data_IF_826326803448
#
_entry.id   IF_826326803448
#
_cell.length_a   1.000
_cell.length_b   1.000
_cell.length_c   1.000
_cell.angle_alpha   90.00
_cell.angle_beta   90.00
_cell.angle_gamma   90.00
#
_symmetry.space_group_name_H-M   'P 1'
#
loop_
_entity.id
_entity.type
_entity.pdbx_description
1 polymer ?
#
# COMPACT_ATOMS: atom_id res chain seq x y z
N UNK A 1 3.97 -13.33 7.78
CA UNK A 1 4.19 -13.71 7.50
C UNK A 1 4.83 -13.57 6.20
N UNK A 2 5.41 -12.27 5.56
CA UNK A 2 6.44 -11.71 4.98
C UNK A 2 7.62 -11.89 5.49
N UNK A 3 7.89 -11.96 7.23
CA UNK A 3 9.42 -12.28 7.71
C UNK A 3 9.36 -13.63 7.26
N UNK A 4 8.39 -14.68 7.09
CA UNK A 4 9.07 -15.80 6.53
C UNK A 4 9.34 -16.22 5.31
N UNK A 5 8.39 -15.20 4.55
CA UNK A 5 8.26 -15.61 2.80
C UNK A 5 9.64 -14.78 2.73
N UNK A 6 10.23 -13.83 3.21
CA UNK A 6 11.93 -12.87 3.11
C UNK A 6 13.05 -14.46 3.12
N UNK A 7 12.85 -15.46 3.84
CA UNK A 7 13.39 -16.06 4.31
C UNK A 7 13.95 -17.12 3.40
N UNK A 8 12.55 -17.07 2.02
CA UNK A 8 12.58 -18.21 0.67
C UNK A 8 12.93 -17.28 -0.21
N UNK A 9 12.52 -16.46 -0.43
CA UNK A 9 12.07 -15.92 -1.43
C UNK A 9 12.74 -14.22 -2.21
N UNK A 10 13.70 -13.66 -0.84
CA UNK A 10 13.99 -12.09 -1.11
C UNK A 10 12.59 -11.33 -1.22
N UNK A 11 12.93 -10.17 -1.54
CA UNK A 11 11.83 -9.11 -1.15
C UNK A 11 10.11 -9.38 -1.19
N UNK A 12 9.36 -9.19 -1.19
CA UNK A 12 7.94 -8.90 -0.91
C UNK A 12 7.15 -8.00 -1.27
N UNK A 13 6.11 -8.03 -2.15
CA UNK A 13 5.32 -6.74 -2.81
C UNK A 13 3.69 -7.06 -2.68
N UNK A 14 3.01 -5.86 -1.90
CA UNK A 14 1.29 -6.28 -1.96
C UNK A 14 1.27 -5.24 -3.22
N UNK A 15 0.58 -5.69 -4.38
CA UNK A 15 0.25 -5.08 -5.67
C UNK A 15 -1.04 -3.88 -5.56
N UNK A 16 -1.97 -4.45 -4.19
CA UNK A 16 -2.78 -3.50 -4.48
C UNK A 16 -3.20 -3.19 -2.45
N UNK A 17 -2.46 -3.02 -1.83
CA UNK A 17 -2.46 -3.02 -0.66
C UNK A 17 -3.97 -2.57 -0.01
N UNK A 18 -4.55 -1.02 -0.29
CA UNK A 18 -5.48 -0.32 -0.36
C UNK A 18 -7.13 -1.25 -0.31
N UNK A 19 -6.84 -1.75 -1.74
CA UNK A 19 -7.97 -2.95 -1.75
C UNK A 19 -8.12 -4.40 -0.79
N UNK A 20 -7.07 -4.60 -0.39
CA UNK A 20 -7.10 -6.04 0.31
C UNK A 20 -7.26 -5.60 2.10
N UNK A 21 -7.15 -4.16 1.93
CA UNK A 21 -6.73 -3.75 3.22
C UNK A 21 -8.86 -3.68 3.86
N UNK A 22 -9.34 -2.42 2.74
CA UNK A 22 -10.37 -2.48 2.92
C UNK A 22 -11.74 -3.21 3.65
N UNK A 23 -11.63 -4.76 3.39
CA UNK A 23 -12.72 -5.39 3.55
C UNK A 23 -12.29 -5.53 5.37
N UNK A 24 -10.96 -5.64 5.77
CA UNK A 24 -10.93 -5.27 7.27
C UNK A 24 -11.30 -4.02 8.19
N UNK A 25 -11.15 -2.96 7.34
CA UNK A 25 -11.53 -1.73 8.18
C UNK A 25 -13.34 -1.97 8.16
N UNK A 26 -13.81 -2.63 7.43
CA UNK A 26 -15.40 -2.68 7.35
C UNK A 26 -15.51 -3.87 8.42
N UNK A 27 -15.37 -4.95 8.79
CA UNK A 27 -14.83 -5.70 9.91
C UNK A 27 -14.96 -5.31 10.88
N UNK A 28 -13.93 -4.49 11.51
CA UNK A 28 -13.55 -3.58 12.20
C UNK A 28 -14.41 -2.38 12.91
N UNK A 29 -14.96 -2.48 11.71
CA UNK A 29 -16.53 -1.34 12.14
C UNK A 29 -17.56 -1.70 12.39
N UNK A 30 -17.55 -3.00 12.12
CA UNK A 30 -18.86 -4.30 12.65
C UNK A 30 -18.85 -4.42 14.04
N UNK A 31 -17.00 -5.06 14.34
CA UNK A 31 -16.98 -4.92 15.40
C UNK A 31 -17.04 -4.12 16.50
N UNK A 32 -16.84 -2.96 16.16
CA UNK A 32 -17.13 -1.84 17.61
C UNK A 32 -18.49 -1.48 17.62
N UNK A 33 -19.75 -1.44 16.37
CA UNK A 33 -20.77 -2.08 16.64
C UNK A 33 -21.01 -3.19 17.37
N UNK A 34 -20.59 -3.97 17.52
CA UNK A 34 -21.32 -5.09 18.35
C UNK A 34 -20.57 -4.36 19.83
N UNK A 35 -19.55 -4.41 19.86
CA UNK A 35 -19.24 -4.10 21.32
C UNK A 35 -20.04 -2.85 22.24
N UNK A 36 -20.06 -1.76 21.24
CA UNK A 36 -21.37 -0.75 21.87
C UNK A 36 -22.24 -1.43 22.30
N UNK A 37 -22.93 -1.78 21.27
CA UNK A 37 -24.28 -3.00 21.78
C UNK A 37 -24.28 -3.97 22.57
N UNK A 38 -23.15 -4.57 22.80
CA UNK A 38 -22.75 -5.24 24.30
C UNK A 38 -22.97 -4.19 25.49
N UNK A 39 -22.33 -3.01 25.26
CA UNK A 39 -22.33 -1.94 26.92
C UNK A 39 -24.01 -1.66 26.83
N UNK A 40 -24.71 -1.15 25.52
CA UNK A 40 -25.95 -0.65 25.58
C UNK A 40 -27.03 -1.84 26.22
N UNK A 41 -26.60 -3.18 25.64
CA UNK A 41 -27.46 -3.96 25.82
C UNK A 41 -29.21 -3.98 25.17
N UNK A 42 -28.05 -3.78 23.53
CA UNK A 42 -29.08 -3.73 22.34
C UNK A 42 -28.18 -3.70 20.80
N UNK A 43 -28.83 -4.62 20.16
CA UNK A 43 -28.00 -5.09 19.02
C UNK A 43 -27.96 -4.00 17.63
N UNK A 44 -26.69 -3.82 17.53
CA UNK A 44 -26.72 -3.15 16.08
C UNK A 44 -26.30 -3.73 15.03
N UNK A 45 -26.66 -4.87 14.16
CA UNK A 45 -26.26 -5.71 13.57
C UNK A 45 -27.13 -4.96 11.98
N UNK A 46 -28.65 -4.02 12.37
CA UNK A 46 -28.85 -3.47 11.68
C UNK A 46 -27.75 -2.29 10.75
N UNK A 47 -26.88 -1.84 11.23
CA UNK A 47 -25.79 -0.78 11.29
C UNK A 47 -24.66 -1.09 9.97
N UNK A 48 -24.55 -2.32 10.01
CA UNK A 48 -23.29 -3.27 9.50
C UNK A 48 -22.86 -2.53 8.09
N UNK A 49 -23.87 -2.56 7.51
CA UNK A 49 -23.60 -1.94 5.66
C UNK A 49 -24.40 -0.55 5.83
N UNK A 50 -24.08 0.52 6.89
CA UNK A 50 -24.36 1.70 7.00
C UNK A 50 -23.36 2.37 6.19
N UNK A 51 -24.01 3.49 4.82
CA UNK A 51 -23.34 4.25 4.55
C UNK A 51 -22.46 5.40 5.11
N UNK A 52 -20.78 4.74 4.71
CA UNK A 52 -19.98 5.76 5.17
C UNK A 52 -19.39 6.48 4.48
N UNK A 53 -19.33 8.07 4.25
CA UNK A 53 -18.81 8.52 3.12
C UNK A 53 -17.32 8.62 3.35
N UNK A 54 -16.98 8.76 4.44
CA UNK A 54 -15.20 9.10 4.71
C UNK A 54 -15.01 8.19 6.57
N UNK A 55 -14.23 7.52 6.34
CA UNK A 55 -14.10 6.61 7.77
C UNK A 55 -13.34 8.09 8.60
N UNK A 56 -13.78 9.12 9.14
CA UNK A 56 -12.85 10.10 9.83
C UNK A 56 -13.18 10.53 11.29
N UNK A 57 -12.32 10.76 11.89
CA UNK A 57 -12.73 11.33 13.25
C UNK A 57 -13.74 12.29 13.08
N UNK A 58 -14.79 12.58 14.11
CA UNK A 58 -15.45 13.78 14.27
C UNK A 58 -15.72 13.78 15.80
N UNK A 59 -16.50 14.55 16.07
CA UNK A 59 -16.79 14.99 17.55
C UNK A 59 -17.91 14.54 17.43
N UNK A 60 -18.50 14.16 18.95
CA UNK A 60 -20.02 13.75 18.60
C UNK A 60 -20.87 14.36 19.31
N UNK A 61 -20.40 15.70 19.09
CA UNK A 61 -21.32 16.84 20.06
C UNK A 61 -22.85 16.77 19.17
N UNK A 62 -23.47 16.86 19.63
CA UNK A 62 -24.48 17.28 18.87
C UNK A 62 -25.67 15.72 17.64
N UNK A 63 -24.59 15.08 17.70
CA UNK A 63 -25.14 13.96 16.90
C UNK A 63 -25.71 13.07 17.69
N UNK A 64 -26.95 12.32 17.37
CA UNK A 64 -27.97 11.60 18.40
C UNK A 64 -28.38 10.02 17.44
N UNK A 65 -28.75 9.19 18.11
CA UNK A 65 -29.21 8.15 17.82
C UNK A 65 -28.21 7.37 17.03
N UNK A 66 -29.23 6.55 15.99
CA UNK A 66 -27.95 5.46 15.11
C UNK A 66 -26.95 6.40 14.46
N UNK A 67 -26.64 7.48 14.41
CA UNK A 67 -26.09 8.68 13.67
C UNK A 67 -24.60 8.80 15.04
N UNK A 68 -25.03 9.03 15.80
CA UNK A 68 -24.22 8.83 17.29
C UNK A 68 -23.30 7.28 17.43
N UNK A 69 -23.92 6.19 17.25
CA UNK A 69 -23.81 4.71 17.07
C UNK A 69 -22.51 4.53 16.43
N UNK A 70 -22.73 4.78 15.04
CA UNK A 70 -22.21 4.72 13.71
C UNK A 70 -21.32 5.81 13.74
N UNK A 71 -20.83 7.11 14.17
CA UNK A 71 -19.79 8.02 14.01
C UNK A 71 -18.86 7.43 15.39
N UNK A 72 -19.03 6.85 16.52
CA UNK A 72 -18.61 6.56 17.72
C UNK A 72 -18.06 5.19 17.42
N UNK A 73 -18.26 4.28 16.68
CA UNK A 73 -17.78 3.15 15.73
C UNK A 73 -16.79 3.29 15.18
N UNK A 74 -17.43 4.62 13.64
CA UNK A 74 -16.12 4.97 13.26
C UNK A 74 -15.12 5.43 13.79
N UNK A 75 -15.17 6.16 14.63
CA UNK A 75 -14.37 7.21 15.49
C UNK A 75 -12.66 5.76 15.95
N UNK A 76 -13.64 5.27 16.65
CA UNK A 76 -13.09 3.61 17.16
C UNK A 76 -12.47 3.04 16.15
N UNK A 77 -12.72 2.43 14.89
CA UNK A 77 -12.28 2.17 13.40
C UNK A 77 -11.02 2.67 12.98
N UNK A 78 -11.22 4.04 13.16
CA UNK A 78 -9.73 4.70 12.43
C UNK A 78 -8.76 4.68 13.85
N UNK A 79 -9.44 4.57 14.76
CA UNK A 79 -8.35 4.46 16.01
C UNK A 79 -7.42 3.07 15.81
N UNK A 80 -8.32 2.44 15.78
CA UNK A 80 -7.40 0.92 15.47
C UNK A 80 -7.13 0.50 13.99
N UNK A 81 -7.41 1.24 13.03
CA UNK A 81 -6.32 1.34 11.57
C UNK A 81 -5.35 1.79 11.95
N UNK A 82 -5.39 3.10 12.21
CA UNK A 82 -4.43 3.83 13.04
C UNK A 82 -2.88 2.89 13.49
N UNK A 83 -3.30 2.34 14.67
CA UNK A 83 -2.47 1.72 14.97
C UNK A 83 -2.20 0.17 14.31
N UNK A 84 -2.86 0.40 13.47
CA UNK A 84 -2.29 -1.16 12.89
C UNK A 84 -1.51 -1.02 12.20
N UNK A 85 -1.92 0.39 11.60
CA UNK A 85 -0.58 0.84 10.22
C UNK A 85 0.53 1.29 11.19
N UNK A 86 0.62 1.74 11.97
CA UNK A 86 1.65 2.13 13.30
C UNK A 86 2.42 0.94 13.69
N UNK A 87 2.28 -0.44 13.83
CA UNK A 87 2.60 -1.73 14.12
C UNK A 87 3.17 -2.47 12.93
N UNK A 88 2.09 -2.01 11.69
CA UNK A 88 2.85 -2.54 10.41
C UNK A 88 4.05 -1.94 10.23
N UNK A 89 4.04 -0.66 9.89
CA UNK A 89 5.15 0.17 9.54
C UNK A 89 6.40 -0.13 10.65
N UNK A 90 6.21 -0.44 11.66
CA UNK A 90 7.18 -0.51 12.68
C UNK A 90 7.63 -1.65 12.58
N UNK A 91 7.12 -3.00 12.98
CA UNK A 91 7.20 -4.12 12.71
C UNK A 91 8.26 -4.49 11.05
N UNK A 92 7.83 -3.69 9.82
CA UNK A 92 8.81 -4.21 8.66
C UNK A 92 10.31 -3.44 9.02
N UNK A 93 10.02 -2.04 9.93
CA UNK A 93 11.70 -1.74 10.16
C UNK A 93 12.35 -2.78 11.63
N UNK A 94 11.75 -3.06 12.31
CA UNK A 94 12.32 -3.91 13.58
C UNK A 94 12.55 -5.48 13.47
N UNK A 95 11.27 -5.92 12.72
CA UNK A 95 11.45 -7.48 12.57
C UNK A 95 12.60 -8.25 11.47
N UNK A 96 13.93 -8.66 12.40
CA UNK A 96 14.15 -9.18 10.79
C UNK A 96 14.84 -10.79 10.83
N UNK A 97 14.78 -10.95 9.37
CA UNK A 97 14.88 -12.33 8.46
C UNK A 97 16.32 -12.99 8.37
N UNK A 98 16.47 -13.65 7.51
CA UNK A 98 17.83 -14.43 7.17
C UNK A 98 19.12 -14.15 8.14
N UNK A 99 18.61 -14.93 9.23
CA UNK A 99 19.18 -15.41 10.30
C UNK A 99 20.02 -14.31 11.34
N UNK A 100 18.89 -13.26 11.43
CA UNK A 100 18.51 -11.59 12.40
C UNK A 100 19.39 -10.97 11.61
N UNK A 101 20.14 -10.46 10.15
CA UNK A 101 20.98 -10.23 9.71
C UNK A 101 20.22 -8.66 8.92
N UNK A 102 18.96 -9.32 8.50
CA UNK A 102 18.19 -8.45 7.50
C UNK A 102 16.92 -8.26 7.89
N UNK A 103 16.70 -6.68 7.77
CA UNK A 103 14.86 -6.22 7.72
C UNK A 103 14.45 -6.48 6.78
N UNK A 104 12.88 -6.94 6.87
CA UNK A 104 12.03 -7.62 5.88
C UNK A 104 12.29 -6.72 4.55
N UNK A 105 12.81 -6.79 3.32
CA UNK A 105 12.53 -5.84 2.42
C UNK A 105 11.53 -5.69 1.48
N UNK A 106 10.35 -5.61 1.88
CA UNK A 106 9.10 -5.22 1.67
C UNK A 106 8.40 -3.82 0.62
N UNK A 107 7.39 -3.83 0.03
CA UNK A 107 6.76 -2.79 -0.88
C UNK A 107 5.56 -2.76 -0.68
N UNK A 108 4.83 -2.01 -0.88
CA UNK A 108 3.37 -1.90 -0.89
C UNK A 108 3.13 -0.72 -1.96
N UNK A 109 1.61 -1.08 -2.52
CA UNK A 109 1.44 -0.25 -4.02
C UNK A 109 0.04 -0.05 -3.49
N UNK A 110 -0.27 1.23 -3.59
CA UNK A 110 -2.03 1.73 -3.32
C UNK A 110 -2.30 3.11 -3.59
N UNK A 111 -3.52 3.99 -3.67
CA UNK A 111 -3.57 5.09 -3.69
C UNK A 111 -4.79 4.86 -5.11
N UNK A 112 -5.44 3.83 -5.29
CA UNK A 112 -6.51 3.63 -6.35
C UNK A 112 -7.99 2.93 -5.50
N UNK A 113 -8.04 2.50 -4.81
CA UNK A 113 -9.19 2.69 -4.20
C UNK A 113 -9.88 3.68 -3.66
N UNK A 114 -11.09 4.10 -4.00
CA UNK A 114 -12.35 5.30 -3.80
C UNK A 114 -13.02 4.99 -2.96
N UNK A 115 -13.00 3.01 -2.43
CA UNK A 115 -14.35 3.40 -0.98
C UNK A 115 -14.04 3.55 0.05
N UNK A 116 -15.00 4.28 0.96
CA UNK A 116 -14.28 5.20 2.38
C UNK A 116 -13.46 4.13 2.84
N UNK A 117 -13.16 2.83 3.08
CA UNK A 117 -12.71 1.73 3.81
C UNK A 117 -11.38 1.91 3.04
N UNK A 118 -10.75 1.98 1.91
CA UNK A 118 -9.86 1.82 1.18
C UNK A 118 -9.02 3.26 1.18
N UNK A 119 -9.67 4.78 1.29
CA UNK A 119 -9.13 5.72 1.90
C UNK A 119 -8.99 6.04 2.81
N UNK A 120 -9.67 5.31 4.31
CA UNK A 120 -9.42 5.21 5.67
C UNK A 120 -7.45 4.28 5.65
N UNK A 121 -7.87 3.22 4.67
CA UNK A 121 -6.22 2.56 4.80
C UNK A 121 -5.32 3.62 4.41
N UNK A 122 -5.55 4.59 3.11
CA UNK A 122 -4.71 5.04 2.56
C UNK A 122 -4.09 6.38 3.58
N UNK A 123 -5.10 6.99 4.05
CA UNK A 123 -5.12 8.07 4.96
C UNK A 123 -4.22 7.80 6.23
N UNK A 124 -4.55 6.41 6.98
CA UNK A 124 -3.70 6.40 8.52
C UNK A 124 -2.44 6.04 7.78
N UNK A 125 -2.05 4.97 6.75
CA UNK A 125 -0.75 4.89 6.49
C UNK A 125 0.12 6.33 6.14
N UNK A 126 -0.67 6.88 5.20
CA UNK A 126 0.10 8.26 5.23
C UNK A 126 0.54 9.07 6.86
N UNK A 127 -0.90 9.19 7.12
CA UNK A 127 -0.74 9.39 8.59
C UNK A 127 1.04 9.22 9.37
N UNK A 128 0.42 7.83 9.41
CA UNK A 128 1.58 7.16 10.24
C UNK A 128 3.29 7.03 9.34
N UNK A 129 3.25 7.03 8.27
CA UNK A 129 4.16 7.64 7.13
C UNK A 129 4.91 8.70 8.03
N UNK A 130 3.83 10.17 7.46
CA UNK A 130 4.37 11.21 8.35
C UNK A 130 4.52 11.67 9.03
N UNK A 131 4.20 10.84 10.74
CA UNK A 131 4.53 10.95 11.52
C UNK A 131 6.24 10.09 11.93
N UNK A 132 6.50 9.17 11.25
CA UNK A 132 7.75 8.33 11.74
C UNK A 132 7.73 7.14 12.56
N UNK A 133 9.01 6.43 12.71
CA UNK A 133 8.82 5.05 13.71
C UNK A 133 9.43 5.95 14.83
N UNK A 134 9.38 5.57 15.99
CA UNK A 134 10.23 5.56 17.63
C UNK A 134 10.05 7.30 17.45
N UNK A 135 11.12 8.15 17.58
CA UNK A 135 11.24 9.22 18.02
C UNK A 135 11.26 9.95 16.75
N UNK A 136 10.54 9.92 15.63
CA UNK A 136 9.95 10.50 14.62
C UNK A 136 11.21 10.09 13.41
N UNK A 137 11.97 9.41 13.29
CA UNK A 137 12.17 8.63 12.67
C UNK A 137 11.59 8.22 11.10
N UNK A 138 12.54 8.20 10.24
CA UNK A 138 11.87 7.57 8.87
C UNK A 138 12.00 6.26 8.58
N UNK A 139 11.06 5.90 8.51
CA UNK A 139 11.10 4.52 8.49
C UNK A 139 11.36 3.88 6.76
N UNK A 140 12.06 2.91 6.67
CA UNK A 140 12.64 2.84 5.34
C UNK A 140 11.85 1.56 4.48
N UNK A 141 11.40 0.94 5.79
CA UNK A 141 10.24 -0.53 5.20
C UNK A 141 8.86 -0.35 5.78
N UNK A 142 7.30 -0.71 4.41
CA UNK A 142 7.93 -1.13 3.61
C UNK A 142 7.74 0.35 2.46
N UNK A 143 8.60 -0.19 0.84
CA UNK A 143 8.88 0.70 0.21
C UNK A 143 6.91 1.05 -0.44
N UNK A 144 6.70 2.14 -0.15
CA UNK A 144 5.70 2.74 -0.34
C UNK A 144 5.34 3.41 -1.69
N UNK A 145 4.93 2.73 -2.80
CA UNK A 145 4.27 3.21 -4.10
C UNK A 145 2.95 3.75 -4.65
N UNK A 146 2.35 5.30 -4.31
CA UNK A 146 1.52 5.51 -5.06
C UNK A 146 0.72 5.36 -6.17
N UNK A 147 -0.37 4.66 -6.58
CA UNK A 147 -0.45 4.80 -8.16
C UNK A 147 -1.26 5.96 -8.19
N UNK A 148 -1.17 6.77 -9.20
CA UNK A 148 -1.47 7.95 -9.96
C UNK A 148 -2.24 7.17 -10.97
N UNK A 149 -3.69 7.73 -11.42
CA UNK A 149 -4.76 7.66 -12.26
C UNK A 149 -5.88 8.68 -12.38
N UNK A 150 -5.82 9.51 -13.38
CA UNK A 150 -6.75 10.38 -14.05
C UNK A 150 -8.30 9.47 -13.28
N UNK A 151 -9.16 10.04 -13.54
CA UNK A 151 -10.27 10.01 -12.47
C UNK A 151 -10.38 9.08 -11.72
N UNK A 152 -8.93 9.13 -11.04
CA UNK A 152 -9.16 8.85 -9.11
C UNK A 152 -8.46 9.52 -8.62
N UNK A 153 -7.29 9.79 -8.89
CA UNK A 153 -6.39 10.80 -7.79
C UNK A 153 -5.68 12.12 -8.35
N UNK A 154 -5.91 12.09 -10.00
CA UNK A 154 -5.03 13.01 -10.96
C UNK A 154 -5.40 15.19 -10.66
N UNK A 155 -7.05 15.05 -10.55
CA UNK A 155 -7.52 16.31 -10.93
C UNK A 155 -8.07 16.64 -9.68
N UNK A 156 -8.90 17.98 -9.26
CA UNK A 156 -9.36 18.26 -8.35
C UNK A 156 -10.52 17.55 -7.75
N UNK A 157 -11.31 17.22 -8.88
CA UNK A 157 -12.57 16.69 -9.02
C UNK A 157 -12.58 15.02 -8.70
N UNK A 158 -11.64 14.45 -8.65
CA UNK A 158 -10.97 13.25 -8.03
C UNK A 158 -11.17 12.95 -6.74
N UNK A 159 -11.97 11.81 -6.27
CA UNK A 159 -12.50 11.36 -5.54
C UNK A 159 -10.93 11.04 -4.09
N UNK A 160 -10.04 10.52 -4.86
CA UNK A 160 -8.75 10.41 -3.99
C UNK A 160 -7.61 12.06 -4.11
N UNK A 161 -7.63 12.66 -4.93
CA UNK A 161 -6.97 13.79 -4.48
C UNK A 161 -6.74 14.97 -3.59
N UNK A 162 -7.71 14.39 -2.94
CA UNK A 162 -6.90 15.08 -1.27
C UNK A 162 -5.77 14.42 -0.59
N UNK A 163 -6.35 12.90 -0.98
CA UNK A 163 -5.25 12.07 -0.29
C UNK A 163 -3.82 11.88 -1.14
N UNK A 164 -3.90 12.63 -2.65
CA UNK A 164 -3.04 12.47 -3.33
C UNK A 164 -1.83 13.54 -2.88
N UNK A 165 -2.38 14.83 -2.72
CA UNK A 165 -1.98 16.36 -2.00
C UNK A 165 -1.31 15.65 -1.23
N UNK A 166 -2.12 14.54 0.02
CA UNK A 166 -1.51 14.56 1.11
C UNK A 166 -0.15 13.35 1.31
N UNK A 167 0.36 12.61 0.14
CA UNK A 167 0.94 11.74 -0.28
C UNK A 167 2.36 12.66 -0.60
N UNK A 168 1.72 13.82 -1.44
CA UNK A 168 3.05 14.68 -1.69
C UNK A 168 3.55 15.16 -0.77
N UNK A 169 2.88 15.82 0.26
CA UNK A 169 3.30 16.67 1.74
C UNK A 169 3.82 15.47 2.39
N UNK A 170 3.74 13.74 1.97
CA UNK A 170 4.45 13.04 3.06
C UNK A 170 5.76 12.94 2.65
N UNK A 171 5.63 12.67 1.18
CA UNK A 171 6.98 12.15 0.42
C UNK A 171 7.96 13.16 0.29
N UNK A 172 7.53 14.43 0.40
CA UNK A 172 8.89 15.81 0.50
C UNK A 172 9.26 15.57 2.17
N UNK A 173 8.70 15.27 2.79
CA UNK A 173 8.96 15.11 4.60
C UNK A 173 9.90 13.60 4.82
N UNK A 174 9.36 12.68 4.26
CA UNK A 174 9.99 11.30 4.23
C UNK A 174 10.51 10.32 3.17
N UNK A 175 10.33 10.92 2.19
CA UNK A 175 11.05 10.43 0.91
C UNK A 175 9.78 9.20 0.61
N UNK A 176 8.78 9.01 0.98
CA UNK A 176 7.56 8.00 1.18
C UNK A 176 6.63 8.69 0.55
N UNK A 177 5.21 8.31 -0.15
CA UNK A 177 5.52 7.34 -0.87
C UNK A 177 6.12 7.39 -2.50
N UNK A 178 6.80 6.87 -3.16
CA UNK A 178 7.04 6.96 -4.52
C UNK A 178 5.62 6.85 -5.52
N UNK A 179 6.06 7.56 -6.39
CA UNK A 179 4.80 7.65 -7.44
C UNK A 179 5.05 6.65 -8.98
N UNK A 180 3.92 6.61 -9.43
CA UNK A 180 3.85 5.46 -10.52
C UNK A 180 2.76 6.15 -11.02
N UNK A 181 2.88 6.04 -12.28
CA UNK A 181 1.52 6.93 -13.62
C UNK A 181 0.78 5.69 -13.49
N UNK A 182 -0.45 5.29 -14.03
CA UNK A 182 -0.76 4.68 -14.25
C UNK A 182 -1.71 5.13 -15.95
N UNK A 183 -1.80 6.61 -16.30
CA UNK A 183 -1.82 6.87 -17.14
C UNK A 183 -0.96 6.62 -18.46
N UNK A 184 0.67 6.34 -17.86
CA UNK A 184 1.81 6.30 -19.11
C UNK A 184 1.11 4.65 -20.26
N UNK A 185 1.41 5.30 -21.31
CA UNK A 185 0.99 4.15 -22.37
C UNK A 185 1.31 2.82 -22.00
N UNK A 186 2.52 2.77 -21.69
CA UNK A 186 3.21 1.64 -21.17
C UNK A 186 2.82 0.70 -20.20
N UNK A 187 1.67 1.64 -19.03
CA UNK A 187 1.18 1.29 -18.27
C UNK A 187 -0.35 0.85 -18.31
N UNK A 188 -0.76 1.16 -19.32
CA UNK A 188 -2.30 1.17 -19.64
C UNK A 188 -2.77 -0.56 -19.76
N UNK A 189 -3.68 -0.69 -19.21
CA UNK A 189 -4.55 -1.89 -19.63
C UNK A 189 -5.76 -1.88 -20.00
N UNK A 190 -6.45 -2.29 -21.27
CA UNK A 190 -7.80 -2.22 -22.03
C UNK A 190 -8.76 -2.74 -21.13
N UNK A 191 -8.73 -3.93 -20.45
CA UNK A 191 -9.79 -4.07 -19.52
C UNK A 191 -9.94 -2.96 -17.91
N UNK A 192 -8.82 -2.20 -18.06
CA UNK A 192 -9.18 -1.49 -16.28
C UNK A 192 -10.22 -0.32 -17.16
N UNK A 193 -11.12 -0.01 -15.26
CA UNK A 193 -12.72 0.43 -15.37
C UNK A 193 -12.61 1.03 -14.31
N UNK A 194 -12.66 2.50 -14.25
CA UNK A 194 -12.79 3.36 -12.86
C UNK A 194 -13.76 2.78 -12.11
N UNK A 195 -15.12 2.11 -12.92
CA UNK A 195 -16.50 1.22 -11.62
C UNK A 195 -15.90 -0.06 -11.69
N UNK A 196 -14.67 -0.85 -11.95
CA UNK A 196 -14.99 -1.81 -11.78
C UNK A 196 -14.15 -2.22 -10.40
N UNK A 197 -14.72 -2.58 -9.61
CA UNK A 197 -14.14 -2.83 -7.95
C UNK A 197 -13.13 -3.95 -7.99
N UNK A 198 -12.84 -4.52 -9.06
CA UNK A 198 -11.37 -5.40 -8.99
C UNK A 198 -10.77 -4.80 -10.03
N UNK A 199 -10.56 -3.20 -10.28
CA UNK A 199 -9.51 -2.88 -11.13
C UNK A 199 -8.20 -3.04 -11.03
N UNK A 200 -7.70 -3.04 -9.68
CA UNK A 200 -6.42 -3.18 -8.94
C UNK A 200 -6.23 -4.56 -9.94
N UNK A 201 -6.67 -5.64 -10.81
CA UNK A 201 -6.03 -6.63 -11.13
C UNK A 201 -5.30 -6.38 -12.75
N UNK A 202 -5.48 -4.98 -13.08
CA UNK A 202 -5.30 -4.24 -14.39
C UNK A 202 -4.53 -2.91 -14.39
N UNK A 203 -3.47 -3.21 -12.61
CA UNK A 203 -2.59 -2.07 -12.52
C UNK A 203 -1.48 -2.83 -12.61
N UNK A 204 -0.68 -1.58 -13.19
CA UNK A 204 1.21 -2.00 -12.66
C UNK A 204 1.21 -2.14 -11.37
N UNK A 205 2.32 -2.69 -10.87
CA UNK A 205 2.48 -2.93 -9.63
C UNK A 205 4.03 -2.59 -9.63
N UNK A 206 4.81 -2.19 -8.55
CA UNK A 206 5.92 -1.97 -8.55
C UNK A 206 6.36 -3.09 -7.34
N UNK A 207 7.61 -3.62 -7.51
CA UNK A 207 8.12 -4.64 -6.64
C UNK A 207 9.74 -4.37 -6.37
N UNK A 208 9.65 -4.02 -4.88
CA UNK A 208 11.00 -3.15 -4.30
C UNK A 208 10.90 -1.54 -4.86
N UNK A 209 11.91 -0.78 -4.89
CA UNK A 209 11.93 0.51 -5.21
C UNK A 209 11.63 0.77 -6.96
N UNK A 210 11.63 -0.28 -8.04
CA UNK A 210 11.78 -0.09 -9.52
C UNK A 210 11.28 -1.17 -10.38
N UNK A 211 10.87 -2.47 -9.76
CA UNK A 211 11.52 -3.16 -10.36
C UNK A 211 9.33 -3.41 -10.86
N UNK A 212 9.02 -3.14 -12.74
CA UNK A 212 7.90 -2.98 -12.59
C UNK A 212 7.21 -4.51 -13.04
N UNK A 213 6.08 -4.78 -12.74
CA UNK A 213 5.59 -6.05 -12.55
C UNK A 213 4.04 -5.63 -13.20
N UNK A 214 4.28 -6.29 -14.62
CA UNK A 214 3.09 -6.44 -15.24
C UNK A 214 2.77 -7.21 -16.06
N UNK A 215 3.78 -6.94 -17.01
CA UNK A 215 3.92 -7.55 -18.26
C UNK A 215 3.59 -9.54 -18.12
N UNK A 216 3.01 -10.21 -19.07
CA UNK A 216 2.88 -11.78 -18.79
C UNK A 216 3.36 -12.32 -20.12
N UNK A 217 4.52 -13.04 -20.73
CA UNK A 217 4.37 -13.71 -22.16
C UNK A 217 3.38 -14.91 -21.84
N UNK A 218 2.92 -15.42 -20.85
CA UNK A 218 2.07 -16.89 -21.37
C UNK A 218 0.78 -16.64 -20.45
N UNK A 219 0.62 -15.49 -20.23
CA UNK A 219 -1.04 -15.28 -19.41
C UNK A 219 -1.51 -14.01 -19.59
N UNK A 220 -2.29 -13.65 -18.70
CA UNK A 220 -3.01 -12.32 -18.92
C UNK A 220 -1.89 -11.11 -18.10
N UNK A 221 -1.95 -10.41 -18.63
CA UNK A 221 -1.22 -8.52 -18.08
C UNK A 221 -1.65 -8.46 -16.57
N UNK A 222 -1.25 -9.12 -15.82
CA UNK A 222 -1.66 -8.33 -14.69
C UNK A 222 -0.45 -8.36 -13.47
N UNK A 223 -0.64 -7.60 -12.26
CA UNK A 223 0.55 -7.90 -10.87
C UNK A 223 0.61 -8.91 -10.50
N UNK A 224 -0.67 -9.35 -9.87
CA UNK A 224 -1.19 -10.14 -9.41
C UNK A 224 -0.82 -11.47 -9.25
N UNK A 225 -0.28 -12.14 -8.31
CA UNK A 225 0.21 -13.46 -8.34
C UNK A 225 1.53 -13.88 -8.81
N UNK A 226 2.62 -12.57 -8.77
CA UNK A 226 3.70 -12.66 -9.81
C UNK A 226 5.12 -12.83 -8.32
N UNK A 227 5.88 -12.74 -8.73
CA UNK A 227 6.81 -13.59 -7.85
C UNK A 227 8.23 -13.52 -8.10
N UNK A 228 9.13 -13.49 -7.52
CA UNK A 228 11.01 -13.33 -8.15
C UNK A 228 11.12 -15.31 -8.05
N UNK A 229 11.32 -15.44 -9.52
CA UNK A 229 11.67 -17.22 -9.46
C UNK A 229 13.24 -17.53 -9.20
N UNK A 230 13.47 -16.22 -10.10
CA UNK A 230 15.01 -16.56 -9.98
C UNK A 230 16.22 -15.22 -10.17
N UNK A 231 17.44 -14.84 -9.82
CA UNK A 231 18.49 -13.70 -10.09
C UNK A 231 19.30 -14.35 -10.89
N UNK A 232 19.84 -13.62 -11.68
CA UNK A 232 21.22 -13.28 -12.60
C UNK A 232 22.28 -12.26 -12.04
N UNK A 233 23.60 -12.98 -11.65
CA UNK A 233 24.52 -11.88 -11.54
C UNK A 233 25.60 -12.30 -12.58
N UNK A 234 26.12 -10.97 -12.66
CA UNK A 234 26.87 -10.64 -13.87
C UNK A 234 28.27 -10.15 -13.02
N UNK A 235 29.28 -10.82 -13.06
CA UNK A 235 30.72 -10.83 -12.63
C UNK A 235 31.53 -9.81 -13.13
N UNK A 236 31.27 -8.79 -12.87
CA UNK A 236 31.98 -7.97 -14.04
C UNK A 236 33.45 -7.80 -13.72
N UNK A 237 33.96 -8.13 -12.63
CA UNK A 237 35.25 -8.81 -11.97
C UNK A 237 35.58 -9.42 -12.90
N UNK A 238 35.39 -10.47 -12.98
CA UNK A 238 35.78 -11.72 -13.99
C UNK A 238 35.92 -11.08 -15.56
N UNK A 239 34.88 -10.31 -15.78
CA UNK A 239 34.90 -9.75 -17.26
C UNK A 239 36.08 -8.90 -17.46
N UNK A 240 35.67 -7.96 -16.43
CA UNK A 240 37.40 -6.92 -16.61
C UNK A 240 38.56 -7.88 -16.41
N UNK A 241 38.83 -8.95 -15.94
CA UNK A 241 40.26 -9.93 -16.27
C UNK A 241 40.06 -10.18 -17.31
N UNK A 242 39.47 -10.89 -17.71
CA UNK A 242 39.31 -11.79 -19.03
C UNK A 242 39.42 -10.34 -20.37
N UNK A 243 39.01 -8.99 -20.28
CA UNK A 243 39.07 -8.15 -20.72
C UNK A 243 40.36 -7.93 -20.73
N UNK A 244 41.16 -8.03 -20.05
CA UNK A 244 42.82 -7.50 -19.55
C UNK A 244 43.69 -7.58 -20.52
N UNK A 245 43.87 -8.81 -21.15
CA UNK A 245 44.60 -9.15 -22.43
C UNK A 245 44.34 -9.15 -23.96
N UNK A 246 42.97 -8.21 -24.27
CA UNK A 246 42.58 -7.41 -24.97
C UNK A 246 43.53 -6.30 -25.76
N UNK A 247 44.27 -6.03 -26.51
CA UNK A 247 44.86 -4.89 -26.47
C UNK A 247 44.61 -3.52 -27.05
N UNK A 248 43.76 -4.47 -28.00
CA UNK A 248 42.33 -3.28 -28.48
C UNK A 248 41.25 -2.47 -27.76
N UNK A 249 41.34 -1.28 -27.28
CA UNK A 249 40.01 -1.17 -26.33
C UNK A 249 39.03 -0.73 -27.03
N UNK A 250 38.56 -0.96 -28.39
CA UNK A 250 37.25 -0.91 -28.90
C UNK A 250 36.85 -2.57 -29.06
N UNK A 251 37.60 -3.71 -28.33
CA UNK A 251 36.94 -4.81 -28.53
C UNK A 251 37.15 -4.98 -27.25
N UNK A 252 37.30 -4.25 -26.03
CA UNK A 252 36.95 -4.81 -24.26
C UNK A 252 36.15 -4.71 -24.30
N UNK A 253 34.60 -4.09 -25.15
CA UNK A 253 33.65 -3.08 -24.62
C UNK A 253 32.35 -4.51 -25.65
N UNK A 254 31.95 -5.69 -24.91
CA UNK A 254 30.89 -6.65 -25.78
C UNK A 254 29.74 -5.92 -26.08
#
# INVERSE_FOLDING_TARGET
METVQNEMHGGQAIPAFDFYMAPFVRKTFQEELDKIGEINGESYARLYDAPIDDYLKRDLIGIQGDDRVIQHAMNMTVSRVHQSMEAFVHNMNSIHSRGGNQVVFSSINYGTDTSAEGRCVIRELLNTTYEGVGNGSTAIFPIQIWKKKRGVSYLPEDRNYDLYKFACKVSARRFFPNFVNLDAPFNHHELWKADDPKRYQWEVATMGCRTRVFENRFGPKTSIGRGNLSFTTINIVKLAIECMGIENQEDRIP
#
